data_IF_239213425689
#
_entry.id   IF_239213425689
#
_cell.length_a   1.000
_cell.length_b   1.000
_cell.length_c   1.000
_cell.angle_alpha   90.00
_cell.angle_beta   90.00
_cell.angle_gamma   90.00
#
_symmetry.space_group_name_H-M   'P 1'
#
loop_
_entity.id
_entity.type
_entity.pdbx_description
1 polymer ?
#
# COMPACT_ATOMS: atom_id res chain seq x y z
N UNK A 1 -70.11 40.31 54.79
CA UNK A 1 -68.95 40.91 53.74
C UNK A 1 -67.86 39.60 53.95
N UNK A 2 -68.01 38.95 53.24
CA UNK A 2 -67.00 37.86 53.00
C UNK A 2 -65.60 38.18 51.84
N UNK A 3 -65.04 38.36 52.58
CA UNK A 3 -63.31 38.72 51.69
C UNK A 3 -63.02 37.36 51.29
N UNK A 4 -62.84 37.32 49.87
CA UNK A 4 -62.49 35.98 48.76
C UNK A 4 -60.66 36.36 49.19
N UNK A 5 -59.64 35.88 48.94
CA UNK A 5 -58.49 35.69 49.36
C UNK A 5 -58.33 34.62 47.99
N UNK A 6 -57.78 35.45 46.74
CA UNK A 6 -56.56 34.74 45.88
C UNK A 6 -55.41 34.34 45.72
N UNK A 7 -55.48 33.08 46.09
CA UNK A 7 -53.77 32.52 45.63
C UNK A 7 -53.41 32.21 44.58
N UNK A 8 -52.49 32.91 44.59
CA UNK A 8 -51.72 32.89 42.88
C UNK A 8 -50.70 31.80 42.78
N UNK A 9 -50.73 30.71 42.30
CA UNK A 9 -49.32 29.79 42.38
C UNK A 9 -48.82 29.78 41.23
N UNK A 10 -47.29 30.35 41.22
CA UNK A 10 -46.17 30.77 40.52
C UNK A 10 -45.85 29.33 40.29
N UNK A 11 -46.18 28.61 38.71
CA UNK A 11 -45.47 27.41 38.27
C UNK A 11 -44.19 28.00 37.58
N UNK A 12 -42.82 27.69 38.18
CA UNK A 12 -41.69 27.66 38.03
C UNK A 12 -42.11 26.49 36.92
N UNK A 13 -41.27 26.61 35.45
CA UNK A 13 -41.11 25.86 34.35
C UNK A 13 -39.25 25.54 34.69
N UNK A 14 -38.80 24.49 35.06
CA UNK A 14 -37.85 24.18 34.36
C UNK A 14 -36.99 23.95 33.04
N UNK A 15 -36.71 24.69 32.30
CA UNK A 15 -36.57 24.57 31.01
C UNK A 15 -35.24 23.60 31.28
N UNK A 16 -35.46 22.55 30.43
CA UNK A 16 -34.14 21.25 30.62
C UNK A 16 -33.68 21.34 29.17
N UNK A 17 -32.66 22.20 29.42
CA UNK A 17 -31.67 22.47 28.42
C UNK A 17 -30.94 20.84 28.29
N UNK A 18 -31.76 19.79 26.89
CA UNK A 18 -31.35 18.89 26.11
C UNK A 18 -30.06 19.42 25.04
N UNK A 19 -29.18 19.62 25.73
CA UNK A 19 -27.45 19.33 24.73
C UNK A 19 -27.77 17.75 23.72
N UNK A 20 -28.66 18.14 22.79
CA UNK A 20 -28.19 17.04 21.55
C UNK A 20 -26.81 17.40 21.30
N UNK A 21 -26.31 16.45 21.76
CA UNK A 21 -24.98 15.91 21.12
C UNK A 21 -24.99 15.71 19.65
N UNK A 22 -24.42 16.38 18.98
CA UNK A 22 -24.30 16.67 17.02
C UNK A 22 -23.72 15.07 17.38
N UNK A 23 -24.09 14.20 16.43
CA UNK A 23 -23.38 12.94 15.97
C UNK A 23 -22.22 13.36 14.95
N UNK A 24 -20.69 13.13 15.45
CA UNK A 24 -20.04 13.35 14.97
C UNK A 24 -20.00 13.02 13.38
N UNK A 25 -19.78 13.67 11.97
CA UNK A 25 -20.28 13.34 10.75
C UNK A 25 -19.31 12.01 11.04
N UNK A 26 -19.79 11.14 10.30
CA UNK A 26 -19.32 9.32 10.07
C UNK A 26 -18.47 9.62 8.96
N UNK A 27 -16.88 9.06 9.67
CA UNK A 27 -15.61 9.30 9.01
C UNK A 27 -15.69 7.95 7.92
N UNK A 28 -15.37 8.91 6.72
CA UNK A 28 -15.15 8.07 5.65
C UNK A 28 -14.34 6.90 5.85
N UNK A 29 -14.17 5.93 5.09
CA UNK A 29 -13.41 4.62 4.68
C UNK A 29 -11.80 4.71 5.17
N UNK A 30 -11.72 5.66 4.34
CA UNK A 30 -10.27 5.59 4.01
C UNK A 30 -9.52 6.08 5.72
N UNK A 31 -9.89 7.10 6.02
CA UNK A 31 -10.42 7.51 7.76
C UNK A 31 -10.33 6.60 8.59
N UNK A 32 -11.06 5.61 8.31
CA UNK A 32 -11.32 4.47 9.72
C UNK A 32 -9.90 3.11 9.37
N UNK A 33 -9.53 3.39 8.00
CA UNK A 33 -8.81 2.55 7.88
C UNK A 33 -7.38 2.86 8.35
N UNK A 34 -7.13 4.63 7.99
CA UNK A 34 -6.13 5.35 8.96
C UNK A 34 -6.16 5.12 10.40
N UNK A 35 -7.03 5.34 11.18
CA UNK A 35 -7.28 5.11 12.77
C UNK A 35 -6.53 3.94 12.91
N UNK A 36 -7.06 2.65 12.21
CA UNK A 36 -7.29 1.06 12.33
C UNK A 36 -5.30 1.12 12.23
N UNK A 37 -4.60 1.81 11.47
CA UNK A 37 -3.33 1.72 11.18
C UNK A 37 -2.59 1.97 12.28
N UNK A 38 -3.09 3.00 12.89
CA UNK A 38 -2.44 4.35 13.73
C UNK A 38 -2.70 3.72 15.20
N UNK A 39 -3.81 2.61 15.16
CA UNK A 39 -3.82 1.96 16.66
C UNK A 39 -2.73 0.57 16.59
N UNK A 40 -2.93 -0.17 15.64
CA UNK A 40 -2.22 -1.33 15.66
C UNK A 40 -0.75 -1.01 15.48
N UNK A 41 -0.42 0.01 14.84
CA UNK A 41 1.25 0.41 15.30
C UNK A 41 1.48 0.64 16.59
N UNK A 42 0.87 1.22 17.66
CA UNK A 42 1.26 0.86 18.98
C UNK A 42 0.94 -0.53 19.60
N UNK A 43 0.78 -1.24 19.26
CA UNK A 43 0.61 -2.87 19.49
C UNK A 43 2.37 -3.73 19.05
N UNK A 44 2.24 -3.03 17.69
CA UNK A 44 3.67 -3.86 16.78
C UNK A 44 3.90 -3.63 15.22
N UNK A 45 4.60 -3.98 15.06
CA UNK A 45 4.78 -3.76 13.28
C UNK A 45 4.22 -4.91 12.65
N UNK A 46 3.00 -4.96 11.82
CA UNK A 46 2.12 -5.68 10.73
C UNK A 46 3.15 -5.90 9.99
N UNK A 47 3.43 -7.43 9.93
CA UNK A 47 3.80 -8.00 8.83
C UNK A 47 2.64 -8.62 7.58
N UNK A 48 3.55 -8.22 6.38
CA UNK A 48 2.82 -8.10 5.11
C UNK A 48 3.36 -9.11 4.00
N UNK A 49 2.88 -9.24 2.92
CA UNK A 49 3.26 -10.19 2.04
C UNK A 49 2.83 -10.01 0.79
N UNK A 50 3.78 -10.01 -0.18
CA UNK A 50 2.97 -9.46 -1.60
C UNK A 50 2.50 -10.96 -2.49
N UNK A 51 1.31 -10.98 -3.04
CA UNK A 51 1.04 -12.06 -3.67
C UNK A 51 0.49 -13.41 -3.16
N UNK A 52 0.76 -13.09 -1.93
CA UNK A 52 1.49 -14.71 -0.74
C UNK A 52 -0.45 -15.29 -1.19
N UNK A 53 -1.61 -15.48 -1.71
CA UNK A 53 -2.47 -16.45 -1.85
C UNK A 53 -2.54 -17.33 -2.81
N UNK A 54 -1.36 -16.40 -4.43
CA UNK A 54 -1.70 -17.05 -5.16
C UNK A 54 -0.66 -17.91 -5.80
N UNK A 55 0.85 -17.94 -5.52
CA UNK A 55 1.68 -19.15 -5.79
C UNK A 55 2.69 -19.17 -4.38
N UNK A 56 3.76 -20.02 -4.57
CA UNK A 56 4.67 -19.98 -2.85
C UNK A 56 5.53 -20.78 -4.11
N UNK A 57 7.04 -21.01 -3.30
CA UNK A 57 7.87 -21.65 -3.71
C UNK A 57 7.61 -23.20 -4.38
N UNK A 58 6.58 -24.02 -4.06
CA UNK A 58 6.16 -25.39 -4.35
C UNK A 58 4.83 -25.42 -4.35
N UNK A 59 4.05 -24.21 -4.56
CA UNK A 59 2.73 -24.58 -5.25
C UNK A 59 2.15 -23.66 -6.14
N UNK A 60 1.23 -23.54 -6.50
CA UNK A 60 0.37 -22.53 -7.32
C UNK A 60 -1.06 -22.57 -7.44
N UNK A 61 -1.43 -21.56 -7.12
CA UNK A 61 -2.89 -21.77 -6.50
C UNK A 61 -4.21 -22.50 -5.31
N UNK A 62 -2.82 -23.00 -4.89
CA UNK A 62 -3.43 -24.17 -4.00
C UNK A 62 -4.36 -23.38 -3.20
N UNK A 63 -5.69 -23.88 -2.44
CA UNK A 63 -6.68 -23.12 -1.94
C UNK A 63 -5.99 -23.03 -0.19
N UNK A 64 -6.35 -21.76 -0.07
CA UNK A 64 -6.19 -21.67 1.20
C UNK A 64 -4.64 -22.10 2.04
N UNK A 65 -3.86 -21.84 0.40
CA UNK A 65 -2.47 -21.69 0.83
C UNK A 65 -1.52 -20.44 0.79
N UNK A 66 -0.60 -20.29 1.26
CA UNK A 66 0.32 -18.89 1.78
C UNK A 66 1.74 -19.80 2.15
N UNK A 67 2.79 -19.45 2.23
CA UNK A 67 4.47 -19.65 2.26
C UNK A 67 4.41 -19.10 3.84
N UNK A 68 4.09 -17.86 3.92
CA UNK A 68 3.85 -17.52 5.46
C UNK A 68 3.09 -18.46 6.64
N UNK A 69 2.08 -18.46 6.16
CA UNK A 69 0.62 -19.60 6.70
C UNK A 69 1.64 -20.84 6.70
N UNK A 70 2.29 -21.05 6.35
CA UNK A 70 2.73 -22.50 5.73
C UNK A 70 3.98 -22.70 6.78
N UNK A 71 4.64 -21.94 6.65
CA UNK A 71 5.61 -21.47 7.59
C UNK A 71 5.56 -21.56 9.50
N UNK A 72 4.86 -20.31 9.45
CA UNK A 72 4.13 -19.88 11.03
C UNK A 72 3.20 -20.04 11.46
N UNK A 73 1.72 -21.34 10.88
CA UNK A 73 1.08 -20.99 11.07
C UNK A 73 -0.54 -19.86 11.03
N UNK A 74 0.29 -18.71 10.84
CA UNK A 74 -0.85 -17.48 10.63
C UNK A 74 -0.23 -16.78 9.41
N UNK A 75 -1.99 -16.28 8.88
CA UNK A 75 -1.53 -15.50 7.62
C UNK A 75 -1.13 -14.06 8.09
N UNK A 76 -0.23 -13.50 6.99
CA UNK A 76 0.12 -12.28 6.90
C UNK A 76 -0.80 -11.28 7.11
N UNK A 77 -0.62 -10.33 8.25
CA UNK A 77 -1.48 -9.17 8.54
C UNK A 77 -1.79 -8.16 7.33
N UNK A 78 -1.42 -8.05 6.47
CA UNK A 78 -1.20 -7.54 5.37
C UNK A 78 -1.27 -7.82 4.14
N UNK A 79 -1.70 -7.84 3.32
CA UNK A 79 -1.74 -8.23 2.09
C UNK A 79 -1.60 -7.82 0.76
N UNK A 80 -0.45 -7.63 -0.25
CA UNK A 80 -0.15 -7.33 -1.22
C UNK A 80 -0.60 -7.61 -2.35
N UNK A 81 -1.21 -6.67 -3.20
CA UNK A 81 -1.28 -7.07 -4.86
C UNK A 81 -0.92 -6.37 -5.88
N UNK A 82 -0.92 -6.65 -7.27
CA UNK A 82 -0.63 -6.23 -8.04
C UNK A 82 -1.11 -5.84 -8.69
N UNK A 83 -1.68 -4.52 -9.75
CA UNK A 83 -2.54 -4.32 -10.98
C UNK A 83 -1.75 -4.12 -11.94
N UNK A 84 -0.63 -4.06 -12.61
CA UNK A 84 -0.27 -4.03 -13.93
C UNK A 84 -0.55 -4.91 -14.38
N UNK A 85 -1.00 -4.41 -16.06
CA UNK A 85 -1.93 -4.98 -16.96
C UNK A 85 -3.29 -4.93 -16.96
N UNK A 86 -3.83 -4.31 -15.97
CA UNK A 86 -5.40 -3.75 -15.64
C UNK A 86 -5.61 -2.70 -16.73
N UNK A 87 -4.53 -2.09 -17.34
CA UNK A 87 -4.60 -0.52 -18.05
C UNK A 87 -5.15 -1.75 -19.68
N UNK A 88 -4.72 -2.59 -19.72
CA UNK A 88 -4.58 -3.28 -21.34
C UNK A 88 -5.97 -3.78 -21.04
N UNK A 89 -6.89 -4.42 -20.13
CA UNK A 89 -7.68 -4.78 -19.58
C UNK A 89 -7.07 -6.77 -20.17
N UNK A 90 -6.13 -6.72 -19.57
CA UNK A 90 -5.82 -7.96 -19.84
C UNK A 90 -6.05 -8.84 -18.58
N UNK A 91 -6.45 -10.55 -19.12
CA UNK A 91 -7.29 -11.24 -17.97
C UNK A 91 -6.40 -11.46 -16.71
N UNK A 92 -4.85 -11.38 -16.49
CA UNK A 92 -4.04 -11.09 -15.77
C UNK A 92 -2.98 -10.23 -15.38
N UNK A 93 -2.76 -10.35 -14.37
CA UNK A 93 -1.60 -8.90 -14.42
C UNK A 93 -0.25 -9.38 -14.85
N UNK A 94 1.08 -8.55 -14.77
CA UNK A 94 2.17 -8.95 -15.25
C UNK A 94 2.77 -10.44 -14.29
N UNK A 95 2.32 -10.54 -12.80
CA UNK A 95 2.64 -11.89 -12.62
C UNK A 95 2.13 -12.99 -12.49
N UNK A 96 1.12 -13.19 -14.11
CA UNK A 96 0.29 -13.83 -14.30
C UNK A 96 -1.24 -14.60 -13.25
N UNK A 97 -1.39 -13.68 -12.61
CA UNK A 97 -2.32 -13.60 -11.65
C UNK A 97 -3.69 -13.23 -12.34
N UNK A 98 -4.67 -14.12 -12.31
CA UNK A 98 -6.02 -13.67 -12.94
C UNK A 98 -6.78 -12.58 -12.21
N UNK A 99 -7.00 -11.47 -12.28
CA UNK A 99 -7.75 -10.37 -11.76
C UNK A 99 -9.14 -10.65 -11.07
N UNK A 100 -9.82 -12.19 -11.85
CA UNK A 100 -10.66 -12.58 -11.15
C UNK A 100 -10.14 -13.14 -9.97
N UNK A 101 -9.69 -13.52 -9.54
CA UNK A 101 -8.63 -14.81 -8.33
C UNK A 101 -8.36 -13.94 -7.59
N UNK A 102 -7.89 -12.32 -8.13
CA UNK A 102 -7.44 -11.68 -7.33
C UNK A 102 -8.56 -10.99 -6.48
N UNK A 103 -9.56 -10.21 -7.22
CA UNK A 103 -10.92 -9.90 -6.36
C UNK A 103 -11.48 -10.87 -5.52
N UNK A 104 -11.48 -12.38 -5.09
CA UNK A 104 -11.82 -13.37 -4.54
C UNK A 104 -11.00 -13.49 -3.45
N UNK A 105 -9.35 -13.09 -3.63
CA UNK A 105 -8.30 -13.65 -2.10
C UNK A 105 -8.74 -11.61 -1.88
N UNK A 106 -8.86 -10.87 -2.61
CA UNK A 106 -8.68 -9.67 -1.73
C UNK A 106 -10.22 -9.46 -0.58
N UNK A 107 -11.22 -9.78 -1.57
CA UNK A 107 -12.12 -10.10 -0.10
C UNK A 107 -12.20 -11.13 0.68
N UNK A 108 -11.40 -12.27 0.39
CA UNK A 108 -11.03 -13.25 1.54
C UNK A 108 -10.09 -13.11 2.90
N UNK A 109 -9.22 -11.94 2.22
CA UNK A 109 -8.30 -11.55 2.88
C UNK A 109 -9.41 -10.33 4.06
N UNK A 110 -9.53 -9.60 3.30
CA UNK A 110 -10.80 -8.41 4.03
C UNK A 110 -12.03 -8.93 5.01
N UNK A 111 -12.23 -10.19 4.53
CA UNK A 111 -13.14 -11.12 5.53
C UNK A 111 -12.70 -11.40 6.57
N UNK A 112 -11.13 -12.03 6.81
CA UNK A 112 -10.76 -12.49 7.92
C UNK A 112 -10.41 -11.42 8.96
N UNK A 113 -10.22 -10.47 8.66
CA UNK A 113 -9.50 -8.69 9.87
C UNK A 113 -8.68 -8.42 8.95
N UNK A 114 -7.50 -8.88 7.31
CA UNK A 114 -6.67 -8.18 7.21
C UNK A 114 -6.81 -6.92 6.73
N UNK A 115 -5.63 -6.97 5.90
CA UNK A 115 -5.28 -4.90 5.54
C UNK A 115 -4.84 -5.57 3.91
N UNK A 116 -5.19 -4.84 3.45
CA UNK A 116 -5.52 -4.70 1.55
C UNK A 116 -4.19 -3.78 1.37
N UNK A 117 -3.18 -3.63 0.80
CA UNK A 117 -2.55 -2.77 0.06
C UNK A 117 -2.52 -3.42 -1.16
N UNK A 118 -2.42 -2.24 -2.44
CA UNK A 118 -2.50 -2.50 -4.02
C UNK A 118 -1.37 -1.39 -4.35
N UNK A 119 -0.62 -2.14 -5.39
CA UNK A 119 0.34 -1.42 -5.88
C UNK A 119 -0.26 -1.36 -7.61
N UNK A 120 0.50 -0.70 -8.28
CA UNK A 120 0.33 -0.39 -9.72
C UNK A 120 1.54 -0.34 -10.69
N UNK A 121 1.99 -1.42 -11.29
CA UNK A 121 3.17 -1.18 -12.46
C UNK A 121 2.38 -1.00 -13.59
N UNK A 122 1.47 0.06 -14.11
CA UNK A 122 1.46 -0.18 -15.59
C UNK A 122 2.60 0.16 -16.49
N UNK A 123 2.00 -0.42 -17.83
CA UNK A 123 2.74 -0.50 -19.07
C UNK A 123 3.26 1.20 -19.08
N UNK A 124 3.82 1.22 -19.88
CA UNK A 124 4.52 2.41 -20.66
C UNK A 124 3.68 2.69 -21.72
N UNK A 125 2.57 3.61 -21.53
CA UNK A 125 1.92 4.33 -22.48
C UNK A 125 2.34 4.83 -23.82
N UNK A 126 3.72 5.43 -24.33
CA UNK A 126 3.69 5.82 -25.45
C UNK A 126 4.56 4.51 -26.31
N UNK A 127 5.33 3.31 -25.67
CA UNK A 127 5.86 2.45 -26.24
C UNK A 127 5.01 1.10 -26.25
N UNK A 128 4.07 0.80 -25.53
CA UNK A 128 2.87 -0.14 -25.16
C UNK A 128 2.09 -0.25 -26.69
N UNK A 129 2.59 -1.65 -27.33
CA UNK A 129 1.98 -1.81 -28.84
C UNK A 129 -0.29 -2.09 -28.30
N UNK A 130 -0.93 -1.37 -28.85
CA UNK A 130 -2.09 -1.52 -28.60
C UNK A 130 -2.75 -2.44 -29.15
N UNK A 131 -3.39 -3.54 -28.97
CA UNK A 131 -4.57 -4.82 -28.92
C UNK A 131 -3.73 -6.09 -29.42
N UNK A 132 -2.14 -5.60 -28.19
CA UNK A 132 -1.59 -6.88 -28.19
C UNK A 132 -0.73 -7.12 -26.57
N UNK A 133 -0.81 -7.88 -26.02
CA UNK A 133 -0.06 -8.39 -24.89
C UNK A 133 1.26 -7.64 -25.10
N UNK A 134 2.20 -8.58 -24.52
CA UNK A 134 3.47 -8.50 -24.57
C UNK A 134 3.78 -9.32 -25.46
N UNK A 135 2.83 -9.93 -26.04
CA UNK A 135 3.41 -10.67 -27.59
C UNK A 135 4.47 -9.92 -28.08
N UNK A 136 5.11 -10.33 -28.77
CA UNK A 136 6.29 -9.58 -29.51
C UNK A 136 6.99 -8.64 -29.60
N UNK A 137 6.74 -8.40 -28.15
CA UNK A 137 7.79 -7.04 -27.43
C UNK A 137 8.86 -7.84 -26.81
N UNK A 138 10.00 -7.20 -26.98
CA UNK A 138 10.87 -7.77 -26.24
C UNK A 138 11.51 -6.85 -25.52
N UNK A 139 10.97 -7.73 -23.82
CA UNK A 139 11.70 -6.86 -22.56
C UNK A 139 12.36 -6.39 -22.39
N UNK A 140 12.43 -5.00 -22.13
CA UNK A 140 11.70 -4.42 -21.09
C UNK A 140 10.68 -3.33 -22.17
N UNK A 141 10.10 -3.07 -23.36
CA UNK A 141 9.57 -2.74 -23.97
C UNK A 141 8.63 -2.80 -24.16
N UNK A 142 7.75 -1.66 -23.54
CA UNK A 142 6.17 -1.48 -23.27
C UNK A 142 5.98 -1.71 -21.76
N UNK A 143 6.71 -2.25 -21.02
CA UNK A 143 6.75 -2.66 -19.97
C UNK A 143 6.62 -1.09 -19.05
N UNK A 144 6.74 -1.32 -17.32
CA UNK A 144 7.03 -0.51 -16.52
C UNK A 144 8.09 0.02 -16.63
N UNK A 145 9.20 -1.06 -16.24
CA UNK A 145 10.72 -0.93 -17.26
C UNK A 145 11.08 -0.48 -18.20
N UNK A 146 10.22 0.31 -19.00
CA UNK A 146 10.95 0.54 -20.79
C UNK A 146 11.36 2.08 -20.42
N UNK A 147 12.14 2.57 -19.86
CA UNK A 147 12.76 3.55 -19.83
C UNK A 147 13.22 4.59 -21.21
N UNK A 148 13.38 3.88 -22.37
CA UNK A 148 13.33 4.51 -23.39
C UNK A 148 13.06 5.47 -24.39
N UNK A 149 11.57 6.11 -23.58
CA UNK A 149 11.26 7.39 -23.23
C UNK A 149 11.32 7.91 -22.70
N UNK A 150 12.02 9.33 -22.17
CA UNK A 150 11.68 10.15 -21.00
C UNK A 150 10.91 11.28 -21.41
N UNK A 151 9.88 11.61 -22.14
CA UNK A 151 8.44 11.95 -22.58
C UNK A 151 7.48 11.35 -21.69
N UNK A 152 7.54 9.87 -21.16
CA UNK A 152 6.17 9.23 -21.41
C UNK A 152 5.25 10.16 -20.16
N UNK A 153 5.64 10.69 -19.33
CA UNK A 153 4.73 11.55 -18.24
C UNK A 153 4.35 12.72 -18.94
N UNK A 154 5.13 13.41 -19.44
CA UNK A 154 4.44 14.69 -20.29
C UNK A 154 3.45 14.32 -21.26
N UNK A 155 3.42 13.44 -21.86
CA UNK A 155 2.83 12.61 -23.20
C UNK A 155 1.66 12.18 -22.79
N UNK A 156 1.54 11.77 -21.41
CA UNK A 156 -0.03 11.12 -20.51
C UNK A 156 -0.59 12.70 -19.90
N UNK A 157 -0.26 13.43 -19.85
CA UNK A 157 -0.78 14.41 -18.68
C UNK A 157 -1.79 15.47 -19.92
N UNK A 158 -2.67 16.48 -19.06
CA UNK A 158 -3.44 17.18 -19.95
C UNK A 158 -2.91 17.96 -21.37
N UNK A 159 -3.16 17.90 -22.30
CA UNK A 159 -2.55 18.09 -23.66
C UNK A 159 -1.48 17.22 -24.32
N UNK A 160 -1.34 16.43 -23.55
CA UNK A 160 -0.39 15.37 -24.49
C UNK A 160 -0.89 14.61 -24.86
N UNK A 161 0.29 13.92 -25.97
CA UNK A 161 -0.59 12.96 -27.33
C UNK A 161 -1.36 11.91 -26.99
N UNK A 162 -0.68 10.98 -25.60
CA UNK A 162 -1.54 10.10 -24.99
C UNK A 162 -2.44 10.37 -24.00
N UNK A 163 -2.98 11.16 -23.66
CA UNK A 163 -3.20 11.57 -22.84
C UNK A 163 -5.19 10.94 -22.89
N UNK A 164 -5.63 10.45 -23.89
CA UNK A 164 -6.83 10.25 -23.94
C UNK A 164 -6.71 8.51 -24.03
N UNK A 165 -5.59 8.10 -23.83
CA UNK A 165 -5.23 6.38 -23.85
C UNK A 165 -4.98 6.62 -22.49
N UNK A 166 -4.30 7.27 -21.91
CA UNK A 166 -3.95 7.28 -20.38
C UNK A 166 -5.65 7.13 -19.27
N UNK A 167 -6.57 8.31 -19.61
CA UNK A 167 -7.70 8.47 -19.38
C UNK A 167 -8.57 6.90 -19.44
N UNK A 168 -8.49 5.97 -20.69
CA UNK A 168 -9.00 4.55 -20.60
C UNK A 168 -8.04 3.83 -19.83
N UNK A 169 -7.17 3.84 -19.82
CA UNK A 169 -6.29 3.68 -18.82
C UNK A 169 -6.60 3.24 -17.10
N UNK A 170 -6.80 4.42 -16.88
CA UNK A 170 -7.38 4.93 -15.70
C UNK A 170 -8.68 4.86 -15.51
N UNK A 171 -9.65 4.69 -16.72
CA UNK A 171 -11.04 4.12 -16.44
C UNK A 171 -11.03 2.79 -15.94
N UNK A 172 -9.97 1.66 -16.62
CA UNK A 172 -9.98 0.18 -16.38
C UNK A 172 -9.59 0.11 -14.85
N UNK A 173 -8.60 0.93 -15.00
CA UNK A 173 -8.24 1.17 -13.08
C UNK A 173 -9.73 1.14 -12.12
N UNK A 174 -10.14 2.45 -12.37
CA UNK A 174 -11.33 2.68 -11.54
C UNK A 174 -12.68 1.22 -11.47
N UNK A 175 -12.58 0.98 -13.10
CA UNK A 175 -13.66 0.06 -13.17
C UNK A 175 -13.45 -1.51 -12.11
N UNK A 176 -12.06 -1.82 -11.84
CA UNK A 176 -11.51 -3.12 -11.17
C UNK A 176 -11.65 -2.46 -9.54
N UNK A 177 -10.84 -1.32 -9.22
CA UNK A 177 -11.25 -0.79 -8.04
C UNK A 177 -12.90 -0.73 -7.40
N UNK A 178 -13.80 -0.25 -8.12
CA UNK A 178 -15.21 -0.60 -7.93
C UNK A 178 -15.62 -1.93 -7.64
N UNK A 179 -15.34 -2.42 -8.65
CA UNK A 179 -15.49 -4.08 -7.59
C UNK A 179 -15.53 -4.68 -6.85
N UNK A 180 -14.38 -4.32 -6.14
CA UNK A 180 -13.45 -4.73 -4.75
C UNK A 180 -14.49 -4.55 -3.48
N UNK A 181 -15.42 -5.20 -3.18
CA UNK A 181 -16.59 -5.12 -2.38
C UNK A 181 -16.99 -6.30 -1.55
N UNK A 182 -17.41 -6.45 -0.50
CA UNK A 182 -17.82 -7.44 0.13
C UNK A 182 -19.43 -8.04 -0.39
N UNK A 183 -19.54 -9.03 0.23
CA UNK A 183 -20.66 -9.45 -0.43
C UNK A 183 -22.14 -8.74 0.03
N UNK A 184 -22.33 -7.78 1.16
CA UNK A 184 -23.47 -6.78 1.35
C UNK A 184 -22.70 -5.13 0.63
N UNK A 185 -21.97 -5.43 0.01
CA UNK A 185 -21.77 -4.13 -0.95
C UNK A 185 -20.73 -3.06 -0.38
N UNK A 186 -20.32 -3.45 1.03
CA UNK A 186 -19.58 -1.94 1.48
C UNK A 186 -18.44 -2.53 0.27
N UNK A 187 -17.52 -1.06 0.29
CA UNK A 187 -16.37 -0.85 -0.03
C UNK A 187 -15.29 -1.64 0.72
N UNK A 188 -14.08 -2.48 0.11
CA UNK A 188 -13.40 -2.69 1.12
C UNK A 188 -12.05 -1.41 1.21
N UNK A 189 -11.58 -0.71 2.32
CA UNK A 189 -10.95 -0.22 2.53
C UNK A 189 -9.24 -0.50 2.00
N UNK A 190 -8.38 0.16 1.50
CA UNK A 190 -7.29 -0.24 0.37
C UNK A 190 -6.15 0.70 0.58
N UNK A 191 -5.04 0.47 0.82
CA UNK A 191 -3.85 1.19 0.97
C UNK A 191 -3.59 0.89 -0.34
N UNK A 192 -3.72 2.05 -1.38
CA UNK A 192 -3.18 1.95 -2.99
C UNK A 192 -1.52 3.10 -3.13
N UNK A 193 -0.92 2.14 -3.32
CA UNK A 193 0.62 2.54 -3.46
C UNK A 193 0.78 2.78 -5.29
N UNK A 194 0.24 3.70 -5.97
CA UNK A 194 1.00 4.14 -7.30
C UNK A 194 2.52 4.67 -7.45
N UNK A 195 2.82 4.59 -8.39
CA UNK A 195 4.10 5.27 -8.93
C UNK A 195 5.47 5.41 -7.37
N UNK A 196 4.96 4.15 -6.86
CA UNK A 196 6.26 3.77 -6.06
C UNK A 196 7.70 3.95 -6.17
N UNK A 197 9.32 3.78 -5.62
CA UNK A 197 9.92 4.13 -6.15
C UNK A 197 10.70 5.29 -6.61
N UNK A 198 9.96 5.77 -6.95
CA UNK A 198 10.28 7.54 -8.00
C UNK A 198 11.31 8.15 -7.82
N UNK A 199 12.59 7.51 -6.95
CA UNK A 199 13.37 8.28 -6.94
C UNK A 199 14.69 7.47 -7.82
N UNK A 200 14.12 6.31 -7.72
CA UNK A 200 15.10 5.14 -8.67
C UNK A 200 14.93 6.08 -9.92
N UNK A 201 15.19 4.82 -11.53
CA UNK A 201 15.33 5.53 -12.94
C UNK A 201 15.01 4.22 -13.27
N UNK A 202 14.30 3.20 -12.87
CA UNK A 202 14.42 1.80 -13.62
C UNK A 202 12.86 1.62 -13.99
N UNK A 203 11.71 2.81 -13.73
CA UNK A 203 10.42 2.71 -14.23
C UNK A 203 10.16 4.55 -14.88
N UNK A 204 9.24 4.33 -15.89
CA UNK A 204 9.30 5.05 -16.79
C UNK A 204 8.76 6.51 -15.95
N UNK A 205 8.24 6.41 -14.75
CA UNK A 205 7.98 7.69 -14.03
C UNK A 205 8.99 7.90 -13.06
N UNK A 206 10.50 7.26 -12.77
CA UNK A 206 11.30 7.77 -12.19
C UNK A 206 12.10 9.10 -12.02
N UNK A 207 13.22 9.47 -11.30
CA UNK A 207 13.65 10.88 -11.14
C UNK A 207 14.13 10.98 -12.40
N UNK A 208 15.01 9.86 -13.47
CA UNK A 208 15.42 10.86 -14.36
C UNK A 208 14.61 10.83 -15.57
N UNK A 209 13.55 10.10 -15.44
CA UNK A 209 12.01 9.59 -16.54
C UNK A 209 11.43 11.47 -16.80
N UNK A 210 11.15 12.21 -15.61
CA UNK A 210 10.08 13.05 -15.38
C UNK A 210 10.60 14.27 -13.90
N UNK A 211 9.93 15.05 -14.55
CA UNK A 211 10.43 16.33 -13.77
C UNK A 211 9.41 16.23 -12.28
N UNK A 212 9.84 16.24 -11.47
CA UNK A 212 9.56 16.17 -9.94
C UNK A 212 7.72 16.46 -10.11
N UNK A 213 7.72 17.99 -10.98
CA UNK A 213 6.81 18.77 -11.56
C UNK A 213 6.13 17.95 -11.79
N UNK A 214 6.03 17.53 -13.08
CA UNK A 214 5.16 16.36 -14.17
C UNK A 214 5.08 14.81 -13.21
N UNK A 215 5.71 14.55 -12.14
CA UNK A 215 5.37 13.19 -11.38
C UNK A 215 4.29 13.88 -10.41
N UNK A 216 4.57 15.11 -9.72
CA UNK A 216 3.15 15.77 -9.29
C UNK A 216 2.02 15.98 -10.04
N UNK A 217 2.07 16.44 -11.03
CA UNK A 217 1.09 16.73 -11.66
C UNK A 217 0.21 14.72 -12.14
N UNK A 218 1.30 13.78 -12.48
CA UNK A 218 0.76 12.53 -12.75
C UNK A 218 0.12 11.68 -11.68
N UNK A 219 0.51 11.95 -10.44
CA UNK A 219 -0.52 11.47 -8.81
C UNK A 219 -1.54 12.39 -8.86
N UNK A 220 -1.58 14.49 -9.03
CA UNK A 220 -2.76 14.49 -8.88
C UNK A 220 -4.08 13.74 -9.97
N UNK A 221 -3.39 13.74 -11.38
CA UNK A 221 -4.23 13.61 -12.11
C UNK A 221 -5.17 12.29 -11.80
N UNK A 222 -4.53 11.09 -11.62
CA UNK A 222 -5.02 9.59 -10.98
C UNK A 222 -5.68 9.97 -9.70
N UNK A 223 -5.35 10.44 -8.78
CA UNK A 223 -6.28 10.80 -7.44
C UNK A 223 -7.65 11.57 -8.00
N UNK A 224 -7.10 12.73 -8.38
CA UNK A 224 -8.46 13.51 -8.59
C UNK A 224 -9.70 12.69 -9.89
N UNK A 225 -9.01 11.71 -10.63
CA UNK A 225 -9.80 11.18 -11.09
C UNK A 225 -10.76 10.14 -10.50
N UNK A 226 -10.32 9.28 -9.55
CA UNK A 226 -10.84 8.77 -8.30
C UNK A 226 -11.32 9.24 -7.62
N UNK A 227 -11.35 9.90 -6.96
CA UNK A 227 -12.03 11.03 -6.35
C UNK A 227 -13.12 11.39 -6.60
N UNK A 228 -13.34 12.03 -8.19
CA UNK A 228 -14.02 12.26 -8.90
C UNK A 228 -15.29 10.91 -9.19
N UNK A 229 -14.25 9.61 -9.15
CA UNK A 229 -15.20 8.58 -9.53
C UNK A 229 -15.56 7.92 -8.10
N UNK A 230 -15.95 8.96 -6.91
CA UNK A 230 -16.19 8.69 -5.88
C UNK A 230 -15.45 7.38 -4.73
N UNK A 231 -14.05 7.16 -5.18
CA UNK A 231 -13.27 6.43 -3.97
C UNK A 231 -13.24 6.87 -2.85
N UNK A 232 -14.09 7.01 -1.57
CA UNK A 232 -13.41 7.26 -0.18
C UNK A 232 -12.68 5.94 0.77
N UNK A 233 -12.86 5.24 0.27
CA UNK A 233 -12.23 3.79 0.62
C UNK A 233 -10.53 3.70 0.09
N UNK A 234 -9.96 4.69 -0.43
CA UNK A 234 -8.44 4.30 -0.65
C UNK A 234 -7.54 5.39 0.21
N UNK A 235 -6.81 4.94 0.99
CA UNK A 235 -5.77 5.43 1.85
C UNK A 235 -4.47 5.40 0.50
N UNK A 236 -4.48 6.88 0.38
CA UNK A 236 -3.01 6.60 -0.31
C UNK A 236 -1.61 6.83 0.41
N UNK A 237 -0.91 6.08 -0.49
CA UNK A 237 0.68 5.49 0.13
C UNK A 237 1.90 6.19 -0.72
N UNK A 238 2.56 6.91 -0.61
CA UNK A 238 3.83 7.85 -1.50
C UNK A 238 5.33 6.86 -0.83
N UNK A 239 5.28 6.19 -1.57
CA UNK A 239 6.75 5.15 -1.30
C UNK A 239 8.20 5.43 -2.26
N UNK A 240 9.07 6.35 -2.10
CA UNK A 240 10.02 6.11 -3.00
C UNK A 240 10.92 5.43 -2.46
N UNK A 241 12.28 4.58 -3.49
CA UNK A 241 12.91 3.45 -2.93
C UNK A 241 13.86 4.37 -1.90
N UNK A 242 14.28 3.64 -1.14
CA UNK A 242 15.62 3.64 0.30
C UNK A 242 16.48 4.44 -0.51
N UNK A 243 17.38 4.90 0.23
CA UNK A 243 18.39 5.98 -0.39
C UNK A 243 19.84 6.37 0.79
N UNK A 244 20.66 6.11 -0.02
CA UNK A 244 21.87 6.57 1.06
C UNK A 244 21.60 8.11 1.34
N UNK A 245 21.70 8.55 2.80
CA UNK A 245 21.18 10.23 2.73
C UNK A 245 20.46 10.37 2.49
N UNK A 246 19.16 9.61 2.68
CA UNK A 246 17.94 10.18 2.39
C UNK A 246 17.20 11.37 3.60
N UNK A 247 17.48 12.59 3.25
CA UNK A 247 17.11 13.87 3.83
C UNK A 247 15.54 14.18 3.40
N UNK A 248 14.63 14.50 4.68
CA UNK A 248 13.25 15.44 4.67
C UNK A 248 13.37 16.11 2.99
N UNK A 249 14.17 17.33 3.02
CA UNK A 249 14.54 17.70 1.82
C UNK A 249 14.07 16.68 0.07
N UNK A 250 14.95 15.74 0.53
CA UNK A 250 14.89 15.13 -0.85
C UNK A 250 13.44 14.22 -0.88
N UNK A 251 13.25 13.59 0.14
CA UNK A 251 11.89 12.69 0.58
C UNK A 251 10.60 13.80 -0.10
N UNK A 252 10.51 15.14 0.32
CA UNK A 252 9.78 16.41 -0.11
C UNK A 252 9.87 16.52 -1.76
N UNK A 253 11.01 16.29 -2.13
CA UNK A 253 10.95 17.05 -3.53
C UNK A 253 9.91 16.78 -4.82
N UNK A 254 9.84 15.14 -4.55
CA UNK A 254 8.53 14.54 -5.49
C UNK A 254 6.83 14.29 -4.42
N UNK A 255 6.95 14.89 -3.44
CA UNK A 255 5.94 14.26 -2.70
C UNK A 255 5.03 15.08 -2.80
N UNK A 256 3.25 14.50 -3.25
CA UNK A 256 2.39 15.01 -4.01
C UNK A 256 1.69 15.82 -2.66
N UNK A 257 1.67 15.76 -1.57
CA UNK A 257 1.06 16.91 -0.74
C UNK A 257 0.88 16.42 0.78
N UNK A 258 0.60 17.13 1.73
CA UNK A 258 0.65 16.57 3.19
C UNK A 258 -1.26 16.12 2.70
N UNK A 259 -1.98 16.80 1.86
CA UNK A 259 -4.01 16.64 1.99
C UNK A 259 -3.90 15.40 0.85
N UNK A 260 -2.91 14.50 0.37
CA UNK A 260 -3.06 13.85 -0.40
C UNK A 260 -3.02 12.27 -0.10
N UNK A 261 -1.49 12.35 1.07
CA UNK A 261 -1.54 11.22 1.23
C UNK A 261 -1.62 10.87 2.70
N UNK A 262 -1.73 9.65 2.71
CA UNK A 262 -2.14 9.23 4.84
C UNK A 262 -1.14 8.27 4.85
N UNK A 263 -0.77 7.17 3.87
CA UNK A 263 0.94 6.40 4.33
C UNK A 263 1.76 6.94 3.53
N UNK A 264 3.06 7.57 4.47
CA UNK A 264 4.39 7.37 3.63
C UNK A 264 5.41 6.52 4.11
N UNK A 265 6.00 6.16 2.93
CA UNK A 265 6.79 4.83 3.11
C UNK A 265 7.91 4.71 2.70
N UNK A 266 8.85 3.54 2.69
CA UNK A 266 9.98 3.86 1.39
C UNK A 266 9.88 2.50 1.27
N UNK A 267 10.34 1.85 0.20
CA UNK A 267 10.84 0.77 -0.42
C UNK A 267 12.62 -0.12 -0.16
N UNK A 268 12.90 -0.84 0.80
CA UNK A 268 14.20 -0.70 1.39
C UNK A 268 14.34 -2.40 0.44
N UNK A 269 15.58 -2.70 -0.15
CA UNK A 269 15.93 -4.47 -0.91
C UNK A 269 17.48 -4.30 -0.28
N UNK A 270 17.98 -5.62 0.80
CA UNK A 270 19.30 -5.59 0.90
C UNK A 270 19.85 -6.04 -0.76
N UNK A 271 20.97 -5.36 -1.24
CA UNK A 271 21.29 -5.38 -2.23
C UNK A 271 22.81 -5.67 -1.94
N UNK A 272 23.33 -5.20 -0.90
CA UNK A 272 24.68 -5.71 -0.63
C UNK A 272 24.82 -5.77 0.61
N UNK A 273 26.16 -5.88 1.50
CA UNK A 273 26.28 -6.53 2.55
C UNK A 273 25.36 -6.39 3.91
N UNK A 274 25.12 -6.91 4.62
CA UNK A 274 24.01 -6.64 5.80
C UNK A 274 24.14 -5.19 6.59
N UNK A 275 25.48 -5.01 6.83
CA UNK A 275 25.40 -4.37 7.52
C UNK A 275 25.46 -2.82 6.75
N UNK A 276 25.73 -2.70 5.70
CA UNK A 276 25.24 -1.13 4.52
C UNK A 276 24.11 -0.95 4.41
N UNK A 277 23.09 -2.22 4.48
CA UNK A 277 21.58 -2.31 4.02
C UNK A 277 21.11 -1.91 5.84
N UNK A 278 21.38 -2.34 7.27
CA UNK A 278 21.22 -1.82 8.15
C UNK A 278 21.07 -0.70 8.43
N UNK A 279 22.57 -0.19 8.38
CA UNK A 279 22.67 1.21 8.31
C UNK A 279 22.08 2.44 7.78
N UNK A 280 21.65 1.78 6.01
CA UNK A 280 21.10 2.74 5.63
C UNK A 280 19.18 2.23 5.75
N UNK A 281 19.09 1.69 6.19
CA UNK A 281 17.41 1.13 6.44
C UNK A 281 17.00 2.14 7.79
N UNK A 282 18.20 2.11 8.82
CA UNK A 282 17.97 2.85 10.00
C UNK A 282 17.80 3.67 9.65
N UNK A 283 18.62 4.98 9.19
CA UNK A 283 18.79 6.04 9.05
C UNK A 283 17.36 7.10 7.98
N UNK A 284 17.44 5.72 6.98
CA UNK A 284 15.75 6.47 6.83
C UNK A 284 14.59 6.12 7.21
N UNK A 285 14.33 5.00 8.31
CA UNK A 285 13.15 4.96 9.12
C UNK A 285 13.53 6.16 10.06
N UNK A 286 14.12 6.36 10.33
CA UNK A 286 14.41 7.44 11.53
C UNK A 286 14.25 8.28 11.25
N UNK A 287 14.72 9.18 9.86
CA UNK A 287 14.27 10.29 8.49
C UNK A 287 12.18 9.76 8.75
N UNK A 288 11.96 8.83 8.01
CA UNK A 288 10.69 8.83 7.96
C UNK A 288 9.44 8.95 8.74
N UNK A 289 10.19 8.32 10.29
CA UNK A 289 9.10 7.99 11.45
C UNK A 289 8.95 9.57 11.65
N UNK A 290 10.26 10.71 11.94
CA UNK A 290 9.94 11.50 12.31
C UNK A 290 9.17 12.60 11.32
N UNK A 291 9.61 12.41 9.81
CA UNK A 291 8.34 12.84 9.03
C UNK A 291 6.88 12.75 9.01
N UNK A 292 6.54 11.16 9.41
CA UNK A 292 5.54 11.25 9.84
C UNK A 292 4.54 11.46 11.22
N UNK A 293 5.35 11.66 11.92
CA UNK A 293 5.03 11.99 13.36
C UNK A 293 4.53 13.68 12.90
N UNK A 294 5.53 14.57 12.27
CA UNK A 294 5.53 15.78 12.20
C UNK A 294 4.20 16.11 11.67
N UNK A 295 3.86 15.47 10.70
CA UNK A 295 3.02 15.89 9.37
C UNK A 295 1.51 14.67 9.64
N UNK A 296 1.50 14.18 10.93
CA UNK A 296 0.10 13.35 11.41
C UNK A 296 -0.04 12.08 10.10
N UNK A 297 1.30 11.48 9.49
CA UNK A 297 0.89 10.67 8.66
C UNK A 297 1.53 9.07 9.48
N UNK A 298 1.18 8.05 8.86
CA UNK A 298 1.48 6.72 9.20
C UNK A 298 2.77 6.36 8.33
N UNK A 299 3.76 6.03 8.91
CA UNK A 299 5.15 5.54 8.55
C UNK A 299 5.03 4.23 8.16
N UNK A 300 5.25 3.58 6.83
CA UNK A 300 5.44 1.96 7.03
C UNK A 300 6.72 1.59 5.50
N UNK A 301 7.06 0.49 5.77
CA UNK A 301 8.28 -0.16 5.16
C UNK A 301 7.57 -1.05 3.82
N UNK A 302 7.17 -0.18 2.80
CA UNK A 302 6.34 -0.29 1.94
C UNK A 302 6.44 -1.83 1.18
N UNK A 303 7.74 -1.95 0.64
CA UNK A 303 8.45 -2.88 0.46
C UNK A 303 10.26 -3.20 1.10
N UNK A 304 10.43 -4.46 1.08
CA UNK A 304 11.58 -5.15 1.85
C UNK A 304 12.03 -6.23 1.37
N UNK A 305 12.95 -6.81 1.72
CA UNK A 305 13.99 -8.08 1.00
C UNK A 305 14.55 -8.44 1.15
N UNK A 306 15.25 -9.57 1.25
CA UNK A 306 16.68 -10.09 1.01
C UNK A 306 16.25 -11.11 -0.58
N UNK A 307 17.19 -11.03 -1.81
CA UNK A 307 16.47 -11.83 -2.91
C UNK A 307 17.36 -13.31 -2.30
N UNK A 308 16.32 -14.50 -2.37
CA UNK A 308 16.39 -15.32 -1.89
C UNK A 308 16.98 -15.73 -0.44
N UNK A 309 16.57 -15.21 0.06
CA UNK A 309 17.22 -15.52 1.57
C UNK A 309 18.69 -15.79 2.31
N UNK A 310 19.38 -15.42 0.75
CA UNK A 310 20.76 -15.85 1.06
C UNK A 310 21.46 -16.39 2.41
N UNK A 311 20.87 -15.27 3.48
CA UNK A 311 21.20 -15.07 4.58
C UNK A 311 20.43 -15.42 5.89
N UNK A 312 20.06 -17.00 5.72
CA UNK A 312 18.95 -17.28 6.58
C UNK A 312 18.34 -16.56 7.71
N UNK A 313 19.57 -16.48 8.83
CA UNK A 313 19.13 -15.33 9.78
C UNK A 313 18.66 -13.66 9.44
N UNK A 314 18.13 -13.67 8.49
CA UNK A 314 18.06 -12.28 7.84
C UNK A 314 16.67 -11.37 9.12
N UNK A 315 15.73 -12.87 9.11
CA UNK A 315 14.90 -12.36 9.72
C UNK A 315 15.43 -11.34 11.39
N UNK A 316 15.89 -12.67 11.96
CA UNK A 316 16.42 -11.72 13.48
C UNK A 316 17.68 -10.58 13.27
N UNK A 317 18.39 -10.82 12.32
CA UNK A 317 19.66 -10.62 12.71
C UNK A 317 19.82 -9.63 11.38
N UNK A 318 18.67 -8.69 10.96
CA UNK A 318 18.72 -7.93 9.60
C UNK A 318 17.43 -6.73 9.77
N UNK A 319 16.42 -7.71 9.76
CA UNK A 319 15.70 -6.96 9.85
C UNK A 319 15.23 -6.39 11.24
N UNK A 320 14.40 -7.18 11.89
CA UNK A 320 13.96 -6.97 13.15
C UNK A 320 14.89 -6.38 14.47
N UNK A 321 16.05 -6.02 14.06
CA UNK A 321 17.02 -5.17 15.07
C UNK A 321 16.88 -4.05 14.27
N UNK A 322 16.52 -3.79 13.55
CA UNK A 322 16.56 -2.06 12.93
C UNK A 322 14.86 -1.73 12.84
N UNK A 323 14.08 -2.17 12.29
CA UNK A 323 12.25 -2.08 12.55
C UNK A 323 11.61 -1.94 13.84
N UNK A 324 12.06 -2.46 14.80
CA UNK A 324 11.78 -2.56 16.14
C UNK A 324 11.79 -1.67 16.95
N UNK A 325 12.95 -0.40 16.25
CA UNK A 325 12.96 0.87 16.99
C UNK A 325 12.02 1.76 16.73
N UNK A 326 11.32 1.97 15.24
CA UNK A 326 10.92 2.55 15.00
C UNK A 326 9.21 2.58 14.63
N UNK A 327 8.16 3.23 15.53
CA UNK A 327 6.89 3.67 14.86
C UNK A 327 5.93 3.20 13.97
N UNK A 328 7.06 2.10 12.91
CA UNK A 328 5.82 1.87 11.72
C UNK A 328 4.64 1.22 11.68
N UNK A 329 3.74 1.50 10.59
CA UNK A 329 2.74 0.44 10.66
C UNK A 329 2.67 -0.53 10.55
N UNK A 330 3.16 -1.01 9.09
CA UNK A 330 4.02 -2.21 8.66
C UNK A 330 5.15 -2.16 8.19
N UNK A 331 5.69 -3.54 7.50
CA UNK A 331 6.50 -3.64 6.59
C UNK A 331 6.05 -4.83 5.70
N UNK A 332 6.41 -4.81 4.35
CA UNK A 332 5.53 -5.29 3.08
C UNK A 332 6.68 -6.38 2.71
N UNK A 333 7.11 -7.20 2.78
CA UNK A 333 7.95 -8.42 2.04
C UNK A 333 7.41 -8.60 0.52
N UNK A 334 8.47 -8.38 -0.66
CA UNK A 334 8.33 -8.71 -1.76
C UNK A 334 7.72 -10.58 -2.28
N UNK A 335 7.19 -10.75 -3.15
CA UNK A 335 6.70 -11.53 -3.05
C UNK A 335 7.88 -13.31 -3.39
N UNK A 336 7.21 -14.23 -3.33
CA UNK A 336 7.50 -15.52 -3.85
C UNK A 336 7.42 -16.02 -5.43
N UNK A 337 8.57 -16.41 -5.87
CA UNK A 337 8.36 -17.14 -7.11
C UNK A 337 9.44 -18.39 -7.35
N UNK A 338 9.55 -18.99 -8.16
CA UNK A 338 10.16 -20.89 -8.05
C UNK A 338 11.68 -19.80 -7.87
N UNK A 339 12.17 -18.66 -8.95
CA UNK A 339 13.73 -18.59 -8.93
C UNK A 339 14.08 -17.24 -8.12
N UNK A 340 12.71 -17.07 -7.96
CA UNK A 340 13.68 -15.83 -6.98
C UNK A 340 12.46 -15.70 -5.69
N UNK A 341 12.48 -15.41 -4.27
CA UNK A 341 11.75 -15.28 -3.60
C UNK A 341 12.08 -13.79 -2.48
N UNK A 342 11.50 -13.42 -1.54
CA UNK A 342 12.08 -12.81 -0.58
C UNK A 342 11.27 -13.16 0.39
N UNK A 343 10.00 -13.85 0.87
CA UNK A 343 9.03 -14.75 2.00
C UNK A 343 9.79 -15.41 2.63
N UNK A 344 9.13 -15.98 3.87
CA UNK A 344 9.75 -17.32 4.41
C UNK A 344 9.14 -18.32 3.56
N UNK A 345 9.27 -19.57 3.10
CA UNK A 345 9.05 -20.91 2.94
C UNK A 345 9.24 -22.30 4.03
N UNK A 346 8.02 -23.14 4.46
CA UNK A 346 9.15 -24.29 5.19
C UNK A 346 9.69 -25.26 4.67
N UNK A 347 10.18 -25.07 3.19
CA UNK A 347 11.48 -25.75 2.53
C UNK A 347 12.46 -24.42 2.80
N UNK A 348 12.91 -23.66 2.97
CA UNK A 348 14.16 -23.29 3.31
C UNK A 348 14.76 -22.97 4.31
N UNK A 349 15.80 -22.94 4.58
CA UNK A 349 16.35 -22.79 6.00
C UNK A 349 16.29 -21.35 6.41
N UNK A 350 15.87 -20.49 5.96
CA UNK A 350 15.01 -19.26 6.63
C UNK A 350 14.26 -19.13 7.70
N UNK A 351 13.20 -20.97 7.68
CA UNK A 351 11.68 -21.05 8.26
C UNK A 351 11.93 -21.01 9.77
N UNK A 352 13.21 -21.36 10.20
CA UNK A 352 13.10 -21.42 11.43
C UNK A 352 13.45 -19.50 12.47
N UNK A 353 14.31 -19.05 11.50
CA UNK A 353 14.40 -17.66 11.86
C UNK A 353 13.31 -16.65 11.85
N UNK A 354 12.17 -17.20 10.71
CA UNK A 354 11.28 -16.82 10.49
C UNK A 354 10.06 -17.00 11.61
N UNK A 355 10.60 -18.21 12.61
CA UNK A 355 9.24 -18.55 13.40
C UNK A 355 9.85 -17.53 14.72
N UNK A 356 11.08 -17.38 14.74
CA UNK A 356 11.31 -17.00 15.79
C UNK A 356 10.91 -14.87 15.31
N UNK A 357 11.22 -14.94 14.12
CA UNK A 357 10.21 -13.25 13.88
C UNK A 357 8.89 -13.40 14.17
N UNK A 358 8.13 -14.89 14.13
CA UNK A 358 6.67 -14.17 14.41
C UNK A 358 6.37 -14.37 15.30
N UNK A 359 7.05 -15.29 16.49
CA UNK A 359 6.82 -14.67 18.01
C UNK A 359 7.53 -13.31 18.62
N UNK A 360 7.99 -12.70 18.26
CA UNK A 360 8.27 -11.51 18.48
C UNK A 360 7.47 -10.71 18.95
N UNK A 361 7.11 -9.89 20.20
CA UNK A 361 6.55 -9.10 21.07
C UNK A 361 5.93 -8.11 19.99
N UNK A 362 7.02 -7.58 18.90
CA UNK A 362 7.02 -6.87 18.40
C UNK A 362 6.52 -7.10 16.76
N UNK A 363 6.13 -7.85 16.36
CA UNK A 363 5.29 -8.59 14.89
C UNK A 363 4.09 -8.49 15.53
N UNK A 364 3.41 -8.44 14.02
CA UNK A 364 1.65 -8.67 14.62
C UNK A 364 1.70 -9.60 12.95
N UNK A 365 1.11 -10.62 13.34
CA UNK A 365 0.16 -11.23 12.04
C UNK A 365 -1.24 -10.86 12.11
N UNK A 366 -2.03 -11.76 11.20
CA UNK A 366 -3.53 -12.07 11.33
C UNK A 366 -4.45 -12.37 12.71
N UNK A 367 -3.70 -12.96 13.22
CA UNK A 367 -4.71 -13.29 14.46
C UNK A 367 -4.57 -11.89 15.77
N UNK A 368 -3.25 -11.05 15.24
CA UNK A 368 -3.03 -10.52 16.12
C UNK A 368 -3.66 -8.86 16.00
N UNK A 369 -4.63 -8.67 14.75
CA UNK A 369 -5.00 -7.15 14.57
C UNK A 369 -6.77 -7.14 14.51
#
# INVERSE_FOLDING_TARGET
MKKFFILAVVALGMAACTTTKQAEPEKNIAQQLFDRLDTLRQKGIMFGHQDDPFYGLTWDYDKDSSDVKNTCGDWPAVMGFELGGIEMGDAKNLDSVPFTRMTEEIINHYNRGGIITISWHPRNPVTTIDGGGLAGQIFPQGTAWDISDTTVVKNILPGGAQYEKFQTWMQRLSDFLAGLKTADGQKIPIIFRPWHENTGSWFWWGEKLCTAEEYKALWNMLQDKLDVDGFDNLLWAYSPGMATNLTEEKYMERYPGNDRIGVVGIDGYQWGPRADFMAQLDANLDMLTKFAEKNGKIAALTECGLKNLIEPDWWTMALLPVVEKYPISYLLVWRNYKEEWFGPSPSKPDAEFFKEFYHSEKTLFLENI
#
